data_IF_770751328983
#
_entry.id   IF_770751328983
#
_cell.length_a   1.000
_cell.length_b   1.000
_cell.length_c   1.000
_cell.angle_alpha   90.00
_cell.angle_beta   90.00
_cell.angle_gamma   90.00
#
_symmetry.space_group_name_H-M   'P 1'
#
loop_
_entity.id
_entity.type
_entity.pdbx_description
1 polymer ?
#
# COMPACT_ATOMS: atom_id res chain seq x y z
N UNK A 1 0.22 -4.35 14.64
CA UNK A 1 1.74 -4.28 14.20
C UNK A 1 1.79 -4.46 12.92
N UNK A 2 2.94 -4.73 12.17
CA UNK A 2 2.73 -4.27 11.06
C UNK A 2 2.65 -5.27 10.30
N UNK A 3 2.41 -5.60 8.91
CA UNK A 3 2.00 -7.20 8.09
C UNK A 3 2.99 -7.76 7.75
N UNK A 4 3.17 -9.11 8.01
CA UNK A 4 4.73 -10.12 7.90
C UNK A 4 5.32 -9.89 6.35
N UNK A 5 4.17 -9.74 5.25
CA UNK A 5 4.85 -9.85 4.28
C UNK A 5 5.10 -7.82 3.56
N UNK A 6 5.34 -7.01 4.82
CA UNK A 6 5.54 -5.75 4.70
C UNK A 6 7.05 -5.86 4.18
N UNK A 7 7.57 -4.79 2.87
CA UNK A 7 8.93 -5.18 2.48
C UNK A 7 10.00 -4.27 4.39
N UNK A 8 10.90 -4.76 4.40
CA UNK A 8 11.96 -3.90 5.38
C UNK A 8 11.78 -2.55 5.59
N UNK A 9 11.91 -2.46 4.29
CA UNK A 9 12.00 -0.08 3.98
C UNK A 9 10.76 0.40 5.27
N UNK A 10 9.46 -0.40 4.83
CA UNK A 10 8.15 -0.03 4.66
C UNK A 10 7.96 -0.30 6.35
N UNK A 11 8.71 -1.21 6.61
CA UNK A 11 8.39 -2.30 7.81
C UNK A 11 8.69 -0.86 9.27
N UNK A 12 10.24 -0.57 8.95
CA UNK A 12 11.12 0.38 9.35
C UNK A 12 10.51 1.52 10.10
N UNK A 13 9.87 2.36 8.91
CA UNK A 13 9.11 3.38 8.90
C UNK A 13 7.72 2.89 9.71
N UNK A 14 7.28 2.38 9.67
CA UNK A 14 5.88 1.66 10.35
C UNK A 14 6.26 1.43 12.19
N UNK A 15 7.51 0.82 12.09
CA UNK A 15 7.56 0.20 13.80
C UNK A 15 8.08 2.12 14.58
N UNK A 16 9.16 2.63 13.48
CA UNK A 16 9.43 4.45 14.35
C UNK A 16 7.72 5.04 14.57
N UNK A 17 6.88 5.07 13.23
CA UNK A 17 5.19 5.47 13.65
C UNK A 17 4.46 5.12 14.81
N UNK A 18 5.27 3.59 15.51
CA UNK A 18 3.78 3.28 15.97
C UNK A 18 4.60 3.64 17.60
N UNK A 19 6.03 3.86 17.50
CA UNK A 19 6.52 4.12 18.99
C UNK A 19 6.41 5.41 18.92
N UNK A 20 6.30 5.90 18.04
CA UNK A 20 5.99 7.70 18.25
C UNK A 20 4.38 8.10 18.42
N UNK A 21 3.52 7.39 18.23
CA UNK A 21 2.40 7.76 17.78
C UNK A 21 1.29 8.27 18.89
N UNK A 22 2.01 7.62 20.31
CA UNK A 22 1.45 7.91 21.68
C UNK A 22 1.59 9.15 21.73
N UNK A 23 3.19 9.98 21.22
CA UNK A 23 3.63 11.43 22.06
C UNK A 23 3.16 12.15 20.95
N UNK A 24 2.95 11.71 19.69
CA UNK A 24 2.87 12.99 18.33
C UNK A 24 2.05 12.12 17.55
N UNK A 25 0.78 12.48 17.52
CA UNK A 25 0.22 11.89 16.18
C UNK A 25 0.32 12.12 14.85
N UNK A 26 0.79 13.30 15.28
CA UNK A 26 0.77 14.04 13.75
C UNK A 26 2.32 13.78 13.17
N UNK A 27 3.21 12.95 13.90
CA UNK A 27 4.43 12.63 13.17
C UNK A 27 4.39 11.08 13.18
N UNK A 28 3.58 10.70 13.72
CA UNK A 28 3.07 8.84 13.34
C UNK A 28 2.61 8.92 11.72
N UNK A 29 1.83 10.14 11.59
CA UNK A 29 0.80 10.63 10.40
C UNK A 29 1.48 10.44 9.39
N UNK A 30 2.76 11.04 9.97
CA UNK A 30 3.39 11.68 8.55
C UNK A 30 4.54 10.90 7.93
N UNK A 31 4.76 9.80 8.59
CA UNK A 31 5.85 8.42 8.70
C UNK A 31 4.83 7.75 8.17
N UNK A 32 3.60 7.55 8.80
CA UNK A 32 2.75 6.26 8.11
C UNK A 32 2.25 6.62 6.45
N UNK A 33 2.28 7.96 6.05
CA UNK A 33 2.33 8.50 4.97
C UNK A 33 3.71 8.57 3.95
N UNK A 34 5.03 8.63 4.19
CA UNK A 34 5.82 8.07 3.95
C UNK A 34 6.57 6.84 3.42
N UNK A 35 5.47 6.16 4.35
CA UNK A 35 5.38 4.42 4.66
C UNK A 35 4.65 4.22 3.28
N UNK A 36 3.28 4.74 3.20
CA UNK A 36 2.52 4.78 1.69
C UNK A 36 3.55 4.89 0.73
N UNK A 37 4.08 5.98 0.50
CA UNK A 37 5.24 6.65 -0.33
C UNK A 37 5.67 5.46 -0.99
N UNK A 38 6.41 5.27 0.14
CA UNK A 38 7.72 3.94 -0.02
C UNK A 38 7.15 2.59 -0.68
N UNK A 39 6.14 2.04 -0.43
CA UNK A 39 4.71 0.83 -0.61
C UNK A 39 4.73 1.03 -1.91
N UNK A 40 4.28 2.03 -2.35
CA UNK A 40 4.10 2.31 -4.07
C UNK A 40 4.51 2.44 -4.54
N UNK A 41 6.44 2.99 -4.22
CA UNK A 41 7.55 2.77 -5.08
C UNK A 41 8.31 1.57 -5.21
N UNK A 42 7.97 0.81 -4.25
CA UNK A 42 8.25 -0.66 -4.44
C UNK A 42 7.14 -1.54 -5.70
N UNK A 43 6.04 -0.87 -5.49
CA UNK A 43 4.81 -1.64 -6.73
C UNK A 43 5.09 -0.87 -8.66
N UNK A 44 6.24 -0.52 -8.22
CA UNK A 44 7.10 -0.05 -9.64
C UNK A 44 6.24 1.28 -10.20
N UNK A 45 5.78 1.96 -8.88
CA UNK A 45 5.39 4.15 -9.40
C UNK A 45 6.42 4.68 -8.55
N UNK A 46 7.40 5.17 -9.51
CA UNK A 46 8.13 6.10 -8.89
C UNK A 46 8.01 7.77 -9.23
N UNK A 47 7.32 7.72 -9.80
CA UNK A 47 7.19 9.11 -10.64
C UNK A 47 5.84 9.30 -10.81
N UNK A 48 5.93 11.26 -10.14
CA UNK A 48 4.45 12.43 -10.47
C UNK A 48 3.74 11.91 -9.08
N UNK A 49 2.34 12.48 -9.13
CA UNK A 49 1.89 13.06 -7.60
C UNK A 49 1.25 11.45 -7.30
N UNK A 50 0.98 11.21 -6.03
CA UNK A 50 0.40 10.10 -5.17
C UNK A 50 -1.07 9.81 -6.34
N UNK A 51 -1.75 10.61 -6.60
CA UNK A 51 -2.65 10.79 -7.64
C UNK A 51 -2.89 9.56 -8.96
N UNK A 52 -1.21 10.35 -9.33
CA UNK A 52 -1.29 9.73 -11.14
C UNK A 52 -0.98 8.43 -10.21
N UNK A 53 0.24 8.24 -9.62
CA UNK A 53 0.66 6.87 -9.29
C UNK A 53 -0.74 6.04 -8.81
N UNK A 54 -1.56 6.03 -7.58
CA UNK A 54 -2.74 5.43 -7.93
C UNK A 54 -3.88 4.92 -8.77
N UNK A 55 -3.66 6.09 -9.86
CA UNK A 55 -4.11 5.71 -11.29
C UNK A 55 -3.58 4.55 -11.71
N UNK A 56 -1.96 4.71 -12.23
CA UNK A 56 -1.21 3.56 -12.78
C UNK A 56 -1.36 2.38 -12.01
N UNK A 57 -1.34 2.40 -10.77
CA UNK A 57 -1.49 1.03 -10.41
C UNK A 57 -2.75 -0.06 -10.51
N UNK A 58 -3.65 0.94 -10.58
CA UNK A 58 -4.89 0.90 -11.36
C UNK A 58 -4.74 0.20 -12.38
N UNK A 59 -3.92 0.45 -13.17
CA UNK A 59 -3.96 -0.09 -15.29
C UNK A 59 -3.17 -0.66 -15.10
N UNK A 60 -2.59 -1.12 -13.63
CA UNK A 60 -1.84 -2.46 -13.57
C UNK A 60 -2.57 -3.42 -12.92
N UNK A 61 -3.76 -3.07 -12.58
CA UNK A 61 -4.61 -4.22 -12.29
C UNK A 61 -4.72 -4.55 -10.73
N UNK A 62 -4.35 -3.43 -10.35
CA UNK A 62 -4.14 -3.64 -8.76
C UNK A 62 -5.94 -3.50 -8.01
N UNK A 63 -6.19 -4.51 -7.18
CA UNK A 63 -7.69 -4.48 -6.63
C UNK A 63 -8.47 -3.52 -6.45
N UNK A 64 -9.44 -3.38 -6.74
CA UNK A 64 -10.39 -2.25 -6.44
C UNK A 64 -10.22 -1.82 -5.30
N UNK A 65 -10.38 -2.51 -4.09
CA UNK A 65 -10.75 -2.52 -2.59
C UNK A 65 -9.00 -1.66 -2.35
N UNK A 66 -7.68 -2.27 -2.59
CA UNK A 66 -6.76 -1.54 -2.20
C UNK A 66 -6.48 -0.19 -2.98
N UNK A 67 -7.08 0.02 -3.92
CA UNK A 67 -6.87 1.35 -4.62
C UNK A 67 -7.84 2.03 -3.87
N UNK A 68 -8.95 1.65 -3.14
CA UNK A 68 -9.89 2.43 -2.44
C UNK A 68 -9.22 2.86 -0.95
N UNK A 69 -8.51 2.05 -0.78
CA UNK A 69 -7.72 2.52 0.85
C UNK A 69 -6.85 3.09 0.28
N UNK A 70 -5.57 2.77 -0.72
CA UNK A 70 -4.73 4.07 -0.92
C UNK A 70 -5.38 5.50 -1.24
N UNK A 71 -6.42 5.77 -2.18
CA UNK A 71 -7.52 6.99 -2.09
C UNK A 71 -7.48 7.42 -0.35
N UNK A 72 -8.32 6.92 0.10
CA UNK A 72 -8.41 6.72 1.69
C UNK A 72 -7.42 7.97 2.33
N UNK A 73 -5.93 7.28 2.60
CA UNK A 73 -5.00 7.65 2.72
C UNK A 73 -4.59 8.95 1.98
N UNK A 74 -4.66 8.85 0.73
CA UNK A 74 -4.35 9.88 -0.12
C UNK A 74 -5.37 11.23 0.30
N UNK A 75 -6.82 10.77 0.73
CA UNK A 75 -7.54 12.27 1.11
C UNK A 75 -8.12 12.64 2.47
N UNK A 76 -7.03 11.73 3.41
CA UNK A 76 -6.98 11.74 4.78
C UNK A 76 -5.52 12.74 4.88
N UNK A 77 -4.88 12.87 3.97
CA UNK A 77 -3.89 13.32 4.34
C UNK A 77 -3.84 15.16 3.77
N UNK A 78 -4.62 15.49 3.80
CA UNK A 78 -5.30 17.24 3.44
C UNK A 78 -5.49 17.02 1.53
N UNK A 79 -6.78 17.40 2.37
CA UNK A 79 -7.38 17.67 0.11
C UNK A 79 -6.68 18.54 -0.40
N UNK A 80 -5.61 19.10 -0.09
CA UNK A 80 -4.66 20.24 -0.81
C UNK A 80 -3.75 19.87 -0.51
N UNK A 81 -2.65 19.27 -0.31
CA UNK A 81 -1.46 19.08 -0.14
C UNK A 81 -0.41 18.28 -1.20
N UNK A 82 0.00 18.78 -2.19
CA UNK A 82 0.56 18.07 -3.57
C UNK A 82 1.62 16.97 -3.16
N UNK A 83 1.83 16.75 -1.48
CA UNK A 83 2.85 16.36 -1.01
C UNK A 83 2.83 15.35 0.51
N UNK A 84 2.80 14.46 0.17
CA UNK A 84 2.49 13.61 1.59
C UNK A 84 3.50 13.64 2.78
N UNK A 85 4.40 14.41 2.65
CA UNK A 85 5.51 14.44 3.42
C UNK A 85 5.53 15.43 4.31
N UNK A 86 4.33 16.43 4.54
CA UNK A 86 3.87 17.52 5.77
C UNK A 86 3.38 16.84 6.64
N UNK A 87 4.24 17.47 8.49
CA UNK A 87 3.02 17.37 9.15
C UNK A 87 1.98 18.45 8.97
N UNK A 88 0.66 17.80 9.58
CA UNK A 88 -0.13 18.64 9.29
C UNK A 88 0.07 19.71 11.20
N UNK A 89 -0.43 20.45 10.54
CA UNK A 89 -0.56 21.82 11.66
C UNK A 89 -2.09 22.00 12.13
N UNK A 90 -2.60 21.52 11.57
CA UNK A 90 -4.29 22.44 11.76
C UNK A 90 -4.82 21.23 13.08
N UNK A 91 -4.21 20.17 13.04
CA UNK A 91 -4.63 19.36 14.31
C UNK A 91 -5.78 18.11 14.20
N UNK A 92 -6.08 18.25 12.72
CA UNK A 92 -6.39 16.98 12.04
C UNK A 92 -6.27 15.46 12.57
N UNK A 93 -4.79 15.73 12.35
CA UNK A 93 -3.92 14.47 12.66
C UNK A 93 -4.03 14.20 13.95
N UNK A 94 -4.92 13.03 14.55
CA UNK A 94 -4.93 13.13 16.02
C UNK A 94 -4.93 11.16 15.90
N UNK A 95 -4.85 10.37 17.06
CA UNK A 95 -4.75 8.79 17.34
C UNK A 95 -6.27 8.24 16.08
N UNK A 96 -7.06 8.62 15.93
CA UNK A 96 -8.01 7.76 15.26
C UNK A 96 -7.81 7.89 14.00
N UNK A 97 -7.35 8.81 13.06
CA UNK A 97 -6.14 8.73 11.84
C UNK A 97 -5.21 8.04 12.04
N UNK A 98 -4.55 7.98 12.60
CA UNK A 98 -3.01 7.42 12.86
C UNK A 98 -3.25 5.93 12.65
N UNK A 99 -4.58 5.71 13.82
CA UNK A 99 -5.23 4.28 13.55
C UNK A 99 -5.41 3.79 12.20
N UNK A 100 -6.15 4.62 11.55
CA UNK A 100 -7.11 4.07 10.53
C UNK A 100 -5.65 4.24 9.45
N UNK A 101 -4.41 4.96 9.34
CA UNK A 101 -3.25 5.28 8.44
C UNK A 101 -3.07 3.60 8.77
N UNK A 102 -2.62 3.22 9.80
CA UNK A 102 -2.00 2.08 10.43
C UNK A 102 -2.70 0.42 9.62
N UNK A 103 -4.21 0.51 10.32
CA UNK A 103 -5.08 -0.50 9.17
C UNK A 103 -4.97 -0.62 7.30
N UNK A 104 -4.68 0.74 6.88
CA UNK A 104 -5.02 0.71 5.55
C UNK A 104 -3.98 0.42 5.15
N UNK A 105 -2.23 0.89 5.96
CA UNK A 105 -1.00 0.41 5.23
C UNK A 105 -1.29 -1.44 5.18
N UNK A 106 -1.51 -1.89 6.42
CA UNK A 106 -1.84 -3.46 6.47
C UNK A 106 -2.69 -3.99 5.43
N UNK A 107 -3.50 -3.12 5.15
CA UNK A 107 -4.78 -3.79 4.25
C UNK A 107 -4.09 -3.78 2.88
N UNK A 108 -3.72 -2.91 2.59
CA UNK A 108 -2.80 -2.55 1.28
C UNK A 108 -1.53 -3.96 0.57
N UNK A 109 -1.09 -3.75 1.87
CA UNK A 109 -0.03 -4.81 1.86
C UNK A 109 -0.71 -6.08 1.60
N UNK A 110 -1.48 -6.59 2.66
CA UNK A 110 -2.47 -8.08 2.38
C UNK A 110 -2.64 -8.00 1.24
N UNK A 111 -3.77 -7.65 0.79
CA UNK A 111 -4.80 -7.33 -0.52
C UNK A 111 -3.45 -6.94 -2.09
N UNK A 112 -2.42 -6.62 -1.50
CA UNK A 112 -1.23 -6.41 -3.26
C UNK A 112 -0.05 -7.26 -2.87
N UNK A 113 0.31 -7.57 -1.95
CA UNK A 113 1.33 -8.50 -1.45
C UNK A 113 1.60 -9.73 -1.51
N UNK A 114 0.41 -9.93 -0.34
CA UNK A 114 0.54 -11.24 0.38
C UNK A 114 -0.54 -12.02 -0.36
N UNK A 115 -1.90 -11.82 -1.10
CA UNK A 115 -2.40 -12.04 -1.84
C UNK A 115 -1.72 -12.77 -3.32
N UNK A 116 -1.26 -11.90 -3.72
CA UNK A 116 -0.19 -12.14 -4.96
C UNK A 116 0.49 -13.15 -5.11
N UNK A 117 1.48 -13.23 -3.81
CA UNK A 117 2.41 -14.14 -3.69
C UNK A 117 2.06 -15.45 -3.25
N UNK A 118 0.59 -15.96 -2.32
CA UNK A 118 -0.24 -16.77 -2.42
C UNK A 118 -0.67 -17.41 -3.69
N UNK A 119 -1.17 -16.50 -4.83
CA UNK A 119 -1.45 -17.04 -6.14
C UNK A 119 -0.48 -17.56 -6.92
N UNK A 120 0.39 -17.18 -6.82
CA UNK A 120 1.78 -17.43 -7.68
C UNK A 120 2.48 -18.68 -7.16
N UNK A 121 2.57 -19.01 -5.89
CA UNK A 121 2.73 -20.01 -5.19
C UNK A 121 1.98 -21.27 -5.19
N UNK A 122 0.92 -21.31 -5.21
CA UNK A 122 -0.43 -22.13 -5.66
C UNK A 122 -0.37 -22.28 -7.36
N UNK A 123 -0.62 -21.44 -7.73
CA UNK A 123 -0.18 -21.66 -9.25
C UNK A 123 1.41 -22.53 -10.13
N UNK A 124 2.01 -22.15 -9.23
CA UNK A 124 3.37 -22.72 -9.41
C UNK A 124 3.27 -24.57 -9.11
N UNK A 125 2.14 -24.83 -7.95
CA UNK A 125 2.43 -25.90 -7.59
C UNK A 125 1.53 -26.64 -8.40
N UNK A 126 1.25 -25.94 -9.53
CA UNK A 126 -0.08 -26.55 -10.46
C UNK A 126 0.44 -28.00 -11.46
N UNK A 127 0.75 -29.14 -11.98
CA UNK A 127 0.93 -30.03 -12.60
C UNK A 127 0.99 -29.54 -13.90
N UNK A 128 2.17 -29.98 -14.84
CA UNK A 128 2.86 -29.11 -15.63
C UNK A 128 2.00 -29.27 -16.77
N UNK A 129 1.09 -30.72 -17.02
CA UNK A 129 0.29 -31.26 -17.96
C UNK A 129 -1.29 -29.99 -17.46
N UNK A 130 -1.06 -29.63 -16.61
CA UNK A 130 -2.42 -28.68 -16.53
C UNK A 130 -2.06 -27.24 -17.18
N UNK A 131 -1.02 -26.27 -16.73
CA UNK A 131 -0.01 -25.56 -16.85
C UNK A 131 -0.12 -25.29 -18.42
N UNK A 132 0.42 -26.24 -19.31
CA UNK A 132 0.04 -25.99 -20.89
C UNK A 132 -1.02 -26.13 -21.34
N UNK A 133 -2.23 -26.60 -20.81
CA UNK A 133 -3.47 -26.57 -21.44
C UNK A 133 -4.11 -24.90 -20.86
N UNK A 134 -3.83 -24.52 -20.02
CA UNK A 134 -3.68 -22.58 -20.03
C UNK A 134 -3.03 -22.27 -21.14
N UNK A 135 -1.59 -22.48 -21.39
CA UNK A 135 -0.88 -21.78 -22.41
C UNK A 135 -1.46 -22.24 -23.68
N UNK A 136 -2.07 -23.26 -24.23
CA UNK A 136 -3.06 -23.47 -25.33
C UNK A 136 -4.11 -22.79 -25.90
N UNK A 137 -4.76 -22.42 -24.56
CA UNK A 137 -6.06 -21.52 -24.16
C UNK A 137 -5.57 -20.08 -24.98
N UNK A 138 -4.66 -19.67 -24.27
CA UNK A 138 -4.10 -18.14 -24.62
C UNK A 138 -3.48 -17.47 -25.66
N UNK A 139 -2.94 -18.92 -26.45
CA UNK A 139 -2.80 -19.06 -27.99
C UNK A 139 -3.76 -18.61 -29.04
N UNK A 140 -4.50 -18.99 -28.29
CA UNK A 140 -5.82 -19.22 -29.31
C UNK A 140 -7.37 -17.97 -29.19
N UNK A 141 -6.76 -17.14 -28.44
CA UNK A 141 -7.35 -15.27 -27.96
C UNK A 141 -6.39 -14.73 -28.80
#
# INVERSE_FOLDING_TARGET
>A
MPHTDMSESVKKIYNEARDIAGKSPRAAAALLRLALEKLTEELGETEGALNTRIGNLKKKGLPERAIQALDIVRITANEGASHLRQIDLTGSDNAEIVNQLFFLLNFIVEHVITVNNQLDAMYANLPPDKKQGIVDRDKQS
#
